data_IF_787536133993
#
_entry.id   IF_787536133993
#
_cell.length_a   1.000
_cell.length_b   1.000
_cell.length_c   1.000
_cell.angle_alpha   90.00
_cell.angle_beta   90.00
_cell.angle_gamma   90.00
#
_symmetry.space_group_name_H-M   'P 1'
#
loop_
_entity.id
_entity.type
_entity.pdbx_description
1 polymer ?
#
# COMPACT_ATOMS: atom_id res chain seq x y z
N UNK A 1 -4.34 4.08 7.30
CA UNK A 1 -3.19 5.45 6.41
C UNK A 1 -3.46 6.50 7.53
N UNK A 2 -2.10 6.87 7.41
CA UNK A 2 -1.26 8.50 8.33
C UNK A 2 -1.58 9.41 7.25
N UNK A 3 -2.59 10.09 6.76
CA UNK A 3 -3.30 11.12 5.98
C UNK A 3 -3.79 11.75 6.54
N UNK A 4 -4.06 13.35 6.62
CA UNK A 4 -4.67 14.34 6.79
C UNK A 4 -4.44 15.38 5.08
N UNK A 5 -6.06 15.62 5.53
CA UNK A 5 -6.48 16.63 4.44
C UNK A 5 -6.63 17.86 4.98
N UNK A 6 -6.02 19.08 4.29
CA UNK A 6 -5.68 20.57 5.06
C UNK A 6 -6.17 21.58 3.77
N UNK A 7 -7.39 22.15 4.65
CA UNK A 7 -7.49 23.40 3.40
C UNK A 7 -7.08 24.65 3.98
N UNK A 8 -6.45 25.68 3.26
CA UNK A 8 -6.37 26.97 3.63
C UNK A 8 -6.81 28.00 2.47
N UNK A 9 -7.40 29.35 3.03
CA UNK A 9 -8.00 30.07 2.40
C UNK A 9 -6.45 31.08 1.72
N UNK A 10 -5.79 30.52 0.41
CA UNK A 10 -4.86 30.75 0.01
C UNK A 10 -4.74 30.49 -1.69
N UNK A 11 -4.60 31.61 -2.61
CA UNK A 11 -4.77 31.37 -3.45
C UNK A 11 -3.22 31.26 -4.46
N UNK A 12 -3.26 30.81 -5.58
CA UNK A 12 -1.59 30.68 -6.60
C UNK A 12 -0.99 30.29 -5.77
N UNK A 13 -1.03 28.82 -5.03
CA UNK A 13 0.07 28.14 -4.41
C UNK A 13 0.83 27.54 -5.71
N UNK A 14 1.92 27.24 -5.09
CA UNK A 14 3.23 26.00 -6.27
C UNK A 14 2.54 25.04 -5.44
N UNK A 15 2.69 24.19 -6.41
CA UNK A 15 1.91 22.42 -6.14
C UNK A 15 2.92 22.08 -7.17
N UNK A 16 2.84 20.21 -6.51
CA UNK A 16 3.69 19.29 -7.46
C UNK A 16 2.93 18.55 -8.32
N UNK A 17 3.15 18.08 -9.58
CA UNK A 17 2.39 17.25 -10.08
C UNK A 17 2.74 16.06 -9.56
N UNK A 18 1.44 15.25 -9.93
CA UNK A 18 1.37 14.03 -9.57
C UNK A 18 2.29 13.11 -10.00
N UNK A 19 2.84 12.18 -9.70
CA UNK A 19 3.29 11.25 -10.83
C UNK A 19 3.29 10.07 -9.98
N UNK A 20 3.19 8.64 -10.81
CA UNK A 20 2.81 7.50 -10.63
C UNK A 20 3.44 6.33 -10.01
N UNK A 21 2.85 6.25 -8.30
CA UNK A 21 3.62 5.10 -7.97
C UNK A 21 3.23 3.72 -7.84
N UNK A 22 2.78 3.46 -8.64
CA UNK A 22 2.59 1.96 -9.52
C UNK A 22 3.71 1.55 -10.25
N UNK A 23 4.19 2.32 -11.43
CA UNK A 23 5.39 2.21 -11.98
C UNK A 23 6.55 2.14 -11.50
N UNK A 24 6.83 2.41 -10.43
CA UNK A 24 7.85 2.69 -9.29
C UNK A 24 9.13 1.51 -9.68
N UNK A 25 10.48 1.21 -9.79
CA UNK A 25 11.08 0.24 -10.09
C UNK A 25 12.21 0.41 -8.75
N UNK A 26 12.44 -0.23 -8.03
CA UNK A 26 13.50 -0.75 -7.13
C UNK A 26 14.79 0.00 -8.10
N UNK A 27 15.88 0.56 -6.98
CA UNK A 27 16.69 1.32 -7.39
C UNK A 27 16.77 2.78 -8.30
N UNK A 28 15.14 2.89 -8.73
CA UNK A 28 15.24 4.76 -8.96
C UNK A 28 15.26 5.35 -8.01
N UNK A 29 16.21 6.72 -8.66
CA UNK A 29 16.47 7.91 -7.89
C UNK A 29 15.12 8.49 -6.98
N UNK A 30 15.54 8.88 -6.07
CA UNK A 30 14.04 9.47 -4.94
C UNK A 30 14.96 10.97 -4.17
N UNK A 31 13.68 11.83 -3.94
CA UNK A 31 14.39 13.25 -3.02
C UNK A 31 12.98 13.18 -2.57
N UNK A 32 13.84 12.58 -1.18
CA UNK A 32 12.94 13.40 0.13
C UNK A 32 13.26 14.57 0.53
N UNK A 33 12.05 15.67 0.64
CA UNK A 33 11.87 16.70 0.80
C UNK A 33 10.78 17.20 1.80
N UNK A 34 11.88 17.82 3.23
CA UNK A 34 11.04 18.17 4.65
C UNK A 34 11.31 19.02 5.82
N UNK A 35 11.16 19.63 6.75
CA UNK A 35 11.05 20.25 7.72
C UNK A 35 12.15 19.07 8.37
N UNK A 36 12.60 18.70 9.20
CA UNK A 36 13.78 18.22 10.05
C UNK A 36 13.76 19.35 11.24
N UNK A 37 13.95 19.16 12.21
CA UNK A 37 14.36 19.73 13.61
C UNK A 37 14.06 21.16 13.24
N UNK A 38 12.93 21.68 12.91
CA UNK A 38 12.53 23.28 12.29
C UNK A 38 13.88 23.74 11.50
N UNK A 39 14.63 23.03 10.79
CA UNK A 39 15.32 23.61 10.13
C UNK A 39 14.67 24.22 8.33
N UNK A 40 14.91 24.71 8.48
CA UNK A 40 14.17 25.55 6.87
C UNK A 40 14.68 24.13 5.57
N UNK A 41 13.65 23.74 4.72
CA UNK A 41 13.50 23.23 3.89
C UNK A 41 14.92 21.83 3.84
N UNK A 42 14.97 21.03 4.35
CA UNK A 42 16.12 19.89 4.09
C UNK A 42 15.46 19.06 3.33
N UNK A 43 16.86 18.59 1.74
CA UNK A 43 16.60 17.57 0.84
C UNK A 43 17.29 16.60 1.33
N UNK A 44 17.15 15.55 1.02
CA UNK A 44 18.20 14.40 1.22
C UNK A 44 17.00 13.63 -0.56
N UNK A 45 18.31 12.69 -0.64
CA UNK A 45 18.45 11.73 -1.52
C UNK A 45 18.75 10.38 -1.83
N UNK A 46 17.87 9.59 -2.18
CA UNK A 46 18.24 7.99 -2.35
C UNK A 46 17.43 6.83 -3.19
N UNK A 47 17.32 6.17 -3.16
CA UNK A 47 16.62 4.84 -4.30
C UNK A 47 15.59 4.43 -3.72
N UNK A 48 14.76 3.94 -4.98
CA UNK A 48 13.41 3.02 -4.07
C UNK A 48 14.29 1.53 -3.75
N UNK A 49 14.35 1.56 -2.25
CA UNK A 49 14.68 0.18 -1.36
C UNK A 49 14.33 -0.77 -1.79
N UNK A 50 12.76 -0.63 -1.94
CA UNK A 50 11.23 -1.73 -1.49
C UNK A 50 10.25 -1.10 -2.10
N UNK A 51 9.21 -1.94 -2.50
CA UNK A 51 7.27 -1.40 -2.62
C UNK A 51 7.08 -2.47 -1.82
N UNK A 52 5.85 -1.80 -1.67
CA UNK A 52 4.99 -2.78 -0.89
C UNK A 52 5.23 -3.12 0.58
N UNK A 53 5.98 -2.24 1.38
CA UNK A 53 6.08 -2.98 2.85
C UNK A 53 4.90 -2.36 3.41
N UNK A 54 5.24 -3.80 4.62
CA UNK A 54 4.17 -3.67 6.00
C UNK A 54 4.99 -3.51 7.09
N UNK A 55 4.67 -2.69 8.05
CA UNK A 55 5.80 -2.97 9.23
C UNK A 55 5.34 -2.72 10.48
N UNK A 56 3.88 -2.92 9.95
CA UNK A 56 2.98 -2.99 11.34
C UNK A 56 2.67 -1.82 12.21
N UNK A 57 3.59 -0.33 12.00
CA UNK A 57 3.47 0.42 12.52
C UNK A 57 1.79 0.58 12.46
N UNK A 58 0.71 1.24 12.05
CA UNK A 58 -0.38 1.37 12.17
C UNK A 58 -1.18 0.51 12.75
N UNK A 59 -0.92 -1.09 12.75
CA UNK A 59 -1.71 -1.78 13.58
C UNK A 59 -1.08 -1.74 15.26
N UNK A 60 -0.38 -1.40 15.31
CA UNK A 60 0.27 -1.14 16.72
C UNK A 60 -0.25 -0.09 17.33
N UNK A 61 -0.74 1.08 16.53
CA UNK A 61 -1.57 2.23 17.24
C UNK A 61 -2.81 2.00 16.72
N UNK A 62 -3.62 0.74 16.90
CA UNK A 62 -5.02 0.48 17.13
C UNK A 62 -5.58 0.21 15.62
N UNK A 63 -5.19 0.18 14.62
CA UNK A 63 -5.67 0.32 13.31
C UNK A 63 -5.79 -1.31 12.93
N UNK A 64 -6.85 -1.98 13.31
CA UNK A 64 -7.74 -3.43 12.75
C UNK A 64 -7.70 -3.58 11.40
N UNK A 65 -7.91 -2.25 10.79
CA UNK A 65 -8.10 -2.61 9.30
C UNK A 65 -7.08 -1.45 8.54
N UNK A 66 -5.85 -1.51 9.23
CA UNK A 66 -4.53 -0.65 9.00
C UNK A 66 -4.09 -1.70 7.51
N UNK A 67 -4.08 -0.64 6.42
CA UNK A 67 -3.29 -0.45 4.95
C UNK A 67 -2.04 0.31 5.13
N UNK A 68 -1.02 -1.06 5.15
CA UNK A 68 0.26 -0.82 4.86
C UNK A 68 1.06 -1.21 3.90
N UNK A 69 1.55 0.01 3.13
CA UNK A 69 1.78 -0.71 1.62
C UNK A 69 2.93 0.72 0.81
N UNK A 70 3.92 0.75 2.13
CA UNK A 70 4.81 1.65 1.96
C UNK A 70 5.67 1.47 0.92
N UNK A 71 6.18 2.40 0.54
CA UNK A 71 7.62 2.84 -0.44
C UNK A 71 9.16 2.83 0.30
N UNK A 72 9.56 2.15 0.71
CA UNK A 72 10.98 1.94 1.39
C UNK A 72 12.12 2.84 0.71
N UNK A 73 12.89 3.58 0.92
CA UNK A 73 14.03 4.62 0.39
C UNK A 73 15.05 4.21 1.71
N UNK A 74 16.38 4.39 1.10
CA UNK A 74 17.43 4.81 2.45
C UNK A 74 17.51 6.56 1.92
N UNK A 75 16.89 7.21 1.42
CA UNK A 75 17.17 8.92 1.62
C UNK A 75 16.50 8.98 2.91
N UNK A 76 17.50 10.03 3.51
CA UNK A 76 17.58 10.04 5.06
C UNK A 76 16.20 10.95 4.84
N UNK A 77 14.98 10.08 6.02
CA UNK A 77 14.09 10.98 6.43
C UNK A 77 14.03 11.33 8.12
N UNK A 78 13.82 12.19 8.79
CA UNK A 78 13.71 12.52 10.03
C UNK A 78 12.84 12.86 10.35
N UNK A 79 12.37 13.01 12.03
CA UNK A 79 11.32 13.52 12.53
C UNK A 79 11.13 15.08 12.22
N UNK A 80 10.16 15.60 11.57
CA UNK A 80 9.63 16.71 11.43
C UNK A 80 9.65 16.90 9.45
N UNK A 81 10.01 15.67 8.66
CA UNK A 81 10.18 14.80 7.09
C UNK A 81 8.51 14.34 7.23
N UNK A 82 7.49 13.69 7.95
CA UNK A 82 7.02 13.42 7.68
C UNK A 82 5.64 14.23 7.30
N UNK A 83 5.00 14.13 6.25
CA UNK A 83 3.89 14.79 5.74
C UNK A 83 4.62 15.64 4.44
N UNK A 84 6.15 15.57 4.41
CA UNK A 84 6.58 16.27 2.91
C UNK A 84 6.85 15.36 1.91
N UNK A 85 7.42 15.82 0.65
CA UNK A 85 7.28 15.25 -0.41
C UNK A 85 8.42 14.20 -0.56
N UNK A 86 7.93 13.04 -1.29
CA UNK A 86 9.20 11.92 -1.76
C UNK A 86 9.06 12.31 -3.09
N UNK A 87 9.68 12.78 -4.25
CA UNK A 87 9.76 13.04 -5.60
C UNK A 87 10.73 12.91 -6.06
N UNK A 88 9.95 12.27 -7.92
CA UNK A 88 11.46 11.37 -9.05
C UNK A 88 11.95 12.77 -9.23
N UNK A 89 12.92 11.93 -10.06
CA UNK A 89 13.94 12.47 -11.06
C UNK A 89 13.48 13.61 -12.05
N UNK A 90 12.13 13.86 -12.01
CA UNK A 90 11.56 14.46 -13.18
C UNK A 90 10.55 15.31 -12.04
N UNK A 91 10.90 15.79 -10.88
CA UNK A 91 10.23 16.80 -9.81
C UNK A 91 8.47 16.15 -9.82
N UNK A 92 7.92 15.10 -9.82
CA UNK A 92 6.72 14.55 -9.65
C UNK A 92 6.36 14.07 -8.25
N UNK A 93 5.62 14.36 -7.45
CA UNK A 93 5.35 13.54 -6.69
C UNK A 93 4.75 12.00 -6.49
N UNK A 94 5.72 11.11 -5.52
CA UNK A 94 5.69 9.90 -6.02
C UNK A 94 5.29 8.95 -4.93
N UNK A 95 5.57 9.92 -3.30
CA UNK A 95 4.70 9.49 -2.16
C UNK A 95 4.88 10.59 -1.10
N UNK A 96 4.45 10.37 0.08
CA UNK A 96 4.49 10.97 1.29
C UNK A 96 4.88 10.49 2.12
N UNK A 97 6.14 11.25 2.97
CA UNK A 97 7.11 11.03 4.06
C UNK A 97 5.86 10.43 4.89
N UNK A 98 6.17 9.69 5.65
CA UNK A 98 5.98 8.82 7.21
C UNK A 98 6.44 8.60 8.15
N UNK A 99 7.10 7.53 7.87
CA UNK A 99 7.44 6.72 9.45
C UNK A 99 8.75 6.67 9.09
N UNK A 100 9.96 5.64 9.95
CA UNK A 100 11.11 5.38 9.89
C UNK A 100 11.03 4.42 10.38
N UNK A 101 12.32 3.36 10.16
CA UNK A 101 12.08 2.07 10.95
C UNK A 101 13.59 2.56 11.58
N UNK A 102 13.32 2.26 12.90
CA UNK A 102 14.46 2.77 14.01
C UNK A 102 14.40 2.42 15.74
N UNK A 103 15.71 1.90 16.31
CA UNK A 103 15.24 1.78 17.82
C UNK A 103 15.52 2.86 18.00
N UNK A 104 16.61 3.77 17.88
CA UNK A 104 16.92 5.04 18.42
C UNK A 104 16.03 6.42 18.29
N UNK A 105 14.75 6.11 17.35
CA UNK A 105 13.95 7.68 16.97
C UNK A 105 14.76 8.14 15.38
N UNK A 106 15.75 7.85 15.21
CA UNK A 106 16.54 8.62 14.00
C UNK A 106 16.79 7.86 12.88
N UNK A 107 17.04 8.28 11.97
CA UNK A 107 17.03 7.59 10.70
C UNK A 107 18.40 6.39 10.72
N UNK A 108 18.19 5.42 10.09
CA UNK A 108 18.83 4.06 10.20
C UNK A 108 18.98 3.36 8.72
N UNK A 109 18.42 3.83 7.66
CA UNK A 109 18.97 3.47 6.59
C UNK A 109 17.70 2.84 5.90
N UNK A 110 16.38 3.45 6.81
CA UNK A 110 14.70 2.79 6.52
C UNK A 110 14.12 3.74 6.94
N UNK A 111 13.44 4.51 5.51
CA UNK A 111 13.01 5.14 5.33
C UNK A 111 11.41 4.44 4.51
N UNK A 112 10.19 5.05 4.96
CA UNK A 112 9.28 4.69 4.38
C UNK A 112 8.04 6.10 3.71
N UNK A 113 7.36 5.55 3.04
CA UNK A 113 6.56 6.86 2.34
C UNK A 113 5.21 6.49 2.15
N UNK A 114 4.21 6.61 1.90
CA UNK A 114 2.74 6.43 1.51
C UNK A 114 2.54 6.93 -0.10
N UNK A 115 2.48 5.92 -1.18
CA UNK A 115 2.59 5.78 -2.39
C UNK A 115 1.58 6.87 -2.66
N UNK A 116 1.98 7.61 -3.51
CA UNK A 116 0.68 8.70 -4.23
C UNK A 116 -0.37 8.20 -5.06
N UNK A 117 -0.66 7.28 -5.53
CA UNK A 117 -1.80 6.71 -5.65
C UNK A 117 -2.82 6.53 -5.14
N UNK A 118 -2.39 5.60 -3.60
CA UNK A 118 -2.57 5.55 -2.53
C UNK A 118 -3.48 6.56 -1.57
N UNK A 119 -2.59 7.78 -1.51
CA UNK A 119 -2.95 9.14 -1.11
C UNK A 119 -3.89 9.60 -1.98
N UNK A 120 -3.71 9.65 -3.24
CA UNK A 120 -4.78 10.00 -3.96
C UNK A 120 -6.03 9.54 -4.06
N UNK A 121 -6.36 8.73 -4.02
CA UNK A 121 -7.51 7.69 -3.55
C UNK A 121 -8.29 8.11 -2.32
N UNK A 122 -7.75 8.32 -1.29
CA UNK A 122 -7.78 8.89 0.11
C UNK A 122 -7.99 10.28 0.23
N UNK A 123 -7.30 11.08 -0.30
CA UNK A 123 -7.61 12.58 -0.25
C UNK A 123 -9.07 13.13 -1.39
N UNK A 124 -9.57 12.20 -2.46
CA UNK A 124 -10.17 11.92 -3.34
C UNK A 124 -11.67 11.66 -2.17
N UNK A 125 -11.66 10.43 -1.79
CA UNK A 125 -12.84 9.68 -0.61
C UNK A 125 -13.23 11.15 0.58
N UNK A 126 -11.93 11.72 0.96
CA UNK A 126 -11.82 12.75 2.20
C UNK A 126 -12.76 13.88 1.74
N UNK A 127 -12.58 14.16 0.57
CA UNK A 127 -12.63 15.95 -0.32
C UNK A 127 -14.01 15.55 -0.68
N UNK A 128 -14.90 14.13 -0.96
CA UNK A 128 -16.36 13.96 -1.62
C UNK A 128 -17.00 13.16 -0.48
N UNK A 129 -16.30 12.51 0.26
CA UNK A 129 -17.35 11.80 1.69
C UNK A 129 -17.18 12.17 2.88
N UNK A 130 -16.41 13.10 2.88
CA UNK A 130 -15.35 13.44 4.45
C UNK A 130 -14.98 12.09 5.14
N UNK A 131 -15.24 11.12 4.64
CA UNK A 131 -14.33 9.71 5.51
C UNK A 131 -13.85 8.89 4.15
N UNK A 132 -13.13 8.18 4.40
CA UNK A 132 -12.45 7.01 3.67
C UNK A 132 -13.49 5.67 3.41
N UNK A 133 -13.41 5.48 2.07
CA UNK A 133 -14.29 4.65 1.77
C UNK A 133 -13.33 3.51 1.41
N UNK A 134 -13.68 2.16 1.64
CA UNK A 134 -12.94 1.08 1.85
C UNK A 134 -13.38 0.36 1.04
N UNK A 135 -13.15 -0.56 0.26
CA UNK A 135 -13.79 -1.82 -0.44
C UNK A 135 -13.11 -2.85 0.46
N UNK A 136 -13.97 -3.93 0.58
CA UNK A 136 -13.30 -5.26 1.55
C UNK A 136 -14.43 -6.31 0.46
N UNK A 137 -12.83 -7.43 0.35
CA UNK A 137 -13.17 -8.39 -0.62
C UNK A 137 -14.29 -9.40 0.39
N UNK A 138 -14.42 -9.17 1.74
CA UNK A 138 -15.27 -10.40 2.59
C UNK A 138 -14.43 -11.83 2.79
N UNK A 139 -13.04 -11.68 2.69
CA UNK A 139 -12.42 -12.92 3.26
C UNK A 139 -11.50 -12.62 4.18
N UNK A 140 -10.98 -13.72 5.01
CA UNK A 140 -9.50 -14.18 5.76
C UNK A 140 -8.29 -14.60 4.48
N UNK A 141 -7.14 -13.95 4.60
CA UNK A 141 -6.27 -14.12 3.72
C UNK A 141 -5.29 -14.24 4.92
N UNK A 142 -4.06 -15.65 3.96
CA UNK A 142 -2.69 -15.59 4.60
C UNK A 142 -1.65 -15.89 3.75
N UNK A 143 -0.38 -15.70 3.91
CA UNK A 143 0.52 -16.06 3.17
C UNK A 143 0.89 -17.46 2.95
N UNK A 144 1.62 -17.50 1.94
CA UNK A 144 2.05 -18.83 2.00
C UNK A 144 3.34 -18.90 2.78
N UNK A 145 2.94 -19.74 3.52
CA UNK A 145 4.36 -20.61 4.45
C UNK A 145 4.77 -21.89 3.37
N UNK A 146 6.17 -22.70 3.50
CA UNK A 146 6.55 -23.89 3.19
C UNK A 146 5.60 -24.80 3.61
N UNK A 147 5.42 -24.76 5.13
CA UNK A 147 4.70 -25.62 5.82
C UNK A 147 2.96 -25.23 5.76
N UNK A 148 2.01 -24.78 5.18
CA UNK A 148 1.35 -24.46 4.70
C UNK A 148 0.85 -24.80 3.47
N UNK A 149 2.54 -24.77 2.60
CA UNK A 149 1.79 -25.33 1.24
C UNK A 149 2.23 -27.06 1.17
N UNK A 150 2.81 -27.42 2.01
CA UNK A 150 2.86 -28.97 2.52
C UNK A 150 1.55 -29.40 2.76
N UNK A 151 1.47 -29.26 3.87
CA UNK A 151 -0.18 -29.00 4.32
C UNK A 151 -1.36 -29.22 3.71
N UNK A 152 -1.29 -28.20 2.54
CA UNK A 152 -2.62 -28.35 2.04
C UNK A 152 -2.24 -28.58 0.33
N UNK A 153 -1.23 -29.00 -0.13
CA UNK A 153 -0.41 -29.73 -1.16
C UNK A 153 -0.59 -28.88 -2.35
N UNK A 154 -0.32 -26.93 -1.90
CA UNK A 154 -0.13 -26.50 -2.77
C UNK A 154 1.74 -26.57 -3.56
N UNK A 155 1.46 -26.39 -5.01
CA UNK A 155 2.38 -26.44 -5.61
C UNK A 155 3.61 -25.19 -5.58
N UNK A 156 3.15 -23.72 -5.16
CA UNK A 156 3.88 -22.70 -5.77
C UNK A 156 3.56 -22.27 -3.76
N UNK A 157 4.64 -21.18 -4.07
CA UNK A 157 4.36 -20.22 -2.73
C UNK A 157 3.69 -18.82 -3.14
N UNK A 158 3.61 -18.77 -4.25
CA UNK A 158 3.20 -17.32 -4.71
C UNK A 158 2.20 -17.57 -4.77
N UNK A 159 1.12 -16.13 -4.49
CA UNK A 159 -0.26 -16.23 -4.39
C UNK A 159 -0.40 -15.95 -2.52
N UNK A 160 -1.92 -15.81 -2.33
CA UNK A 160 -2.83 -15.72 -1.02
C UNK A 160 -3.79 -16.55 -0.87
N UNK A 161 -3.30 -17.48 0.41
CA UNK A 161 -4.26 -18.76 0.73
C UNK A 161 -5.57 -18.04 1.25
N UNK A 162 -6.82 -18.71 1.04
CA UNK A 162 -8.27 -17.84 1.53
C UNK A 162 -8.68 -18.74 2.81
N UNK A 163 -8.19 -18.86 3.85
CA UNK A 163 -8.29 -20.07 4.99
C UNK A 163 -9.91 -19.96 5.11
N UNK A 164 -10.99 -18.80 4.86
CA UNK A 164 -11.89 -18.42 5.12
C UNK A 164 -12.58 -17.61 4.11
N UNK A 165 -14.09 -17.80 3.94
CA UNK A 165 -14.96 -16.30 3.11
C UNK A 165 -15.87 -16.23 4.05
N UNK A 166 -16.64 -14.60 4.23
CA UNK A 166 -17.27 -13.97 5.28
C UNK A 166 -18.86 -15.13 4.26
N UNK A 167 -19.76 -14.66 4.96
CA UNK A 167 -21.28 -15.40 4.73
C UNK A 167 -21.63 -14.30 4.30
N UNK A 168 -22.38 -13.97 3.06
CA UNK A 168 -22.85 -13.08 2.22
C UNK A 168 -21.86 -11.75 1.78
N UNK A 169 -20.62 -12.27 2.42
CA UNK A 169 -20.04 -10.96 1.61
C UNK A 169 -19.91 -11.11 -0.23
N UNK A 170 -18.75 -10.31 -0.67
CA UNK A 170 -18.88 -10.17 -2.32
C UNK A 170 -17.87 -11.09 -2.74
N UNK A 171 -16.89 -12.07 -2.02
CA UNK A 171 -15.93 -12.86 -2.67
C UNK A 171 -17.19 -14.19 -2.44
N UNK A 172 -17.69 -14.68 -1.84
CA UNK A 172 -18.72 -15.65 -1.62
C UNK A 172 -19.73 -15.49 -2.41
N UNK A 173 -20.56 -14.27 -3.11
CA UNK A 173 -21.32 -13.81 -4.28
C UNK A 173 -20.80 -14.34 -5.44
N UNK A 174 -19.00 -13.92 -5.56
CA UNK A 174 -18.54 -13.75 -6.84
C UNK A 174 -17.78 -15.31 -6.75
N UNK A 175 -18.56 -16.51 -5.60
CA UNK A 175 -17.82 -18.03 -5.72
C UNK A 175 -16.67 -18.20 -5.72
N UNK A 176 -15.81 -17.45 -5.02
CA UNK A 176 -14.56 -17.88 -3.91
C UNK A 176 -15.00 -18.41 -2.97
N UNK A 177 -14.22 -19.50 -2.63
CA UNK A 177 -14.03 -20.23 -1.74
C UNK A 177 -13.30 -20.56 -0.78
N UNK A 178 -13.08 -21.48 0.55
CA UNK A 178 -11.76 -21.61 1.34
C UNK A 178 -11.38 -22.73 0.44
N UNK A 179 -9.86 -22.65 0.81
CA UNK A 179 -8.83 -23.03 0.08
C UNK A 179 -8.49 -22.63 -1.42
N UNK A 180 -9.24 -21.75 -1.89
CA UNK A 180 -8.42 -21.04 -2.94
C UNK A 180 -7.43 -20.00 -2.80
N UNK A 181 -6.17 -20.09 -3.93
CA UNK A 181 -5.41 -19.10 -3.83
C UNK A 181 -5.36 -18.12 -5.20
N UNK A 182 -5.08 -16.89 -4.43
CA UNK A 182 -5.56 -16.08 -5.01
C UNK A 182 -4.15 -15.89 -5.72
N UNK A 183 -4.14 -15.08 -7.16
CA UNK A 183 -2.62 -14.79 -7.65
C UNK A 183 -2.77 -13.71 -8.25
N UNK A 184 -3.62 -13.27 -9.26
CA UNK A 184 -4.19 -11.57 -8.98
C UNK A 184 -5.00 -11.25 -9.16
N UNK A 185 -5.37 -9.59 -9.19
CA UNK A 185 -5.90 -8.76 -9.23
C UNK A 185 -5.97 -7.87 -10.19
N UNK A 186 -7.23 -7.76 -11.15
CA UNK A 186 -6.96 -7.37 -12.63
C UNK A 186 -5.84 -7.82 -13.38
N UNK A 187 -4.80 -6.78 -13.62
CA UNK A 187 -4.23 -7.21 -14.52
C UNK A 187 -2.39 -7.42 -13.23
N UNK A 188 -2.58 -7.26 -11.99
CA UNK A 188 -1.87 -7.08 -11.08
C UNK A 188 -1.10 -8.55 -10.55
N UNK A 189 -0.50 -9.39 -10.72
CA UNK A 189 0.03 -9.95 -9.91
C UNK A 189 -0.06 -9.84 -8.19
N UNK A 190 -0.36 -10.51 -7.33
CA UNK A 190 -0.23 -10.95 -5.83
C UNK A 190 0.58 -12.46 -5.52
N UNK A 191 1.35 -12.12 -4.87
CA UNK A 191 2.33 -13.19 -4.81
C UNK A 191 2.11 -13.22 -2.88
N UNK A 192 1.48 -11.90 -1.80
CA UNK A 192 1.95 -12.06 -0.61
C UNK A 192 0.01 -11.16 -0.12
N UNK A 193 -0.26 -11.25 0.68
CA UNK A 193 -1.55 -10.61 1.59
C UNK A 193 -1.45 -9.44 1.42
N UNK A 194 -0.01 -8.31 1.72
CA UNK A 194 -0.34 -7.23 1.97
C UNK A 194 -0.19 -6.37 0.28
N UNK A 195 0.60 -7.48 -0.90
CA UNK A 195 -0.31 -6.99 -2.30
C UNK A 195 -1.41 -7.18 -2.44
N UNK A 196 -2.33 -7.85 -2.19
CA UNK A 196 -3.76 -8.16 -2.22
C UNK A 196 -4.17 -7.35 -2.01
N UNK A 197 -4.41 -6.88 -0.41
CA UNK A 197 -4.75 -5.72 0.67
C UNK A 197 -4.68 -4.15 -0.23
N UNK A 198 -2.98 -4.12 -0.86
CA UNK A 198 -3.04 -2.86 -1.73
C UNK A 198 -3.84 -3.30 -2.73
N UNK A 199 -3.75 -3.89 -3.79
CA UNK A 199 -4.45 -3.98 -5.05
C UNK A 199 -5.85 -3.59 -4.57
N UNK A 200 -6.73 -4.68 -3.85
CA UNK A 200 -8.02 -3.67 -3.29
C UNK A 200 -8.44 -2.57 -2.58
N UNK A 201 -7.17 -2.42 -2.05
CA UNK A 201 -7.50 -0.78 -1.40
C UNK A 201 -7.34 0.28 -2.37
N UNK A 202 -7.35 0.44 -3.84
CA UNK A 202 -7.93 1.39 -4.79
C UNK A 202 -8.94 0.96 -5.36
N UNK A 203 -9.90 0.12 -4.57
CA UNK A 203 -11.14 0.05 -5.23
C UNK A 203 -11.90 0.80 -4.06
N UNK A 204 -13.25 1.10 -4.59
CA UNK A 204 -14.61 1.70 -3.71
C UNK A 204 -15.36 0.45 -3.47
N UNK A 205 -16.69 0.58 -2.09
CA UNK A 205 -17.52 0.07 -2.16
C UNK A 205 -18.26 -0.26 -3.50
N UNK A 206 -19.04 -1.69 -3.96
CA UNK A 206 -19.54 -1.44 -5.42
C UNK A 206 -19.06 -1.31 -6.47
N UNK A 207 -17.32 -1.63 -6.60
CA UNK A 207 -16.50 -1.54 -7.35
C UNK A 207 -16.43 -3.20 -7.84
N UNK A 208 -16.15 -3.48 -9.41
CA UNK A 208 -16.46 -4.92 -9.79
C UNK A 208 -14.69 -4.71 -10.05
N UNK A 209 -14.17 -6.05 -9.58
CA UNK A 209 -12.14 -6.28 -9.64
C UNK A 209 -12.69 -7.55 -10.40
N UNK A 210 -11.98 -8.19 -11.82
CA UNK A 210 -11.29 -9.14 -11.66
C UNK A 210 -10.64 -9.82 -10.96
N UNK A 211 -10.56 -10.64 -10.36
CA UNK A 211 -10.03 -11.79 -9.37
C UNK A 211 -9.56 -13.37 -10.52
N UNK A 212 -8.24 -13.47 -10.18
CA UNK A 212 -7.74 -14.68 -11.00
C UNK A 212 -7.51 -15.46 -9.61
N UNK A 213 -7.57 -16.68 -9.34
CA UNK A 213 -6.81 -17.49 -8.65
C UNK A 213 -6.84 -19.03 -9.29
N UNK A 214 -6.60 -19.74 -7.72
CA UNK A 214 -6.16 -21.07 -8.16
C UNK A 214 -6.87 -22.37 -7.36
N UNK A 215 -7.39 -22.82 -7.82
CA UNK A 215 -8.50 -24.40 -7.16
C UNK A 215 -8.09 -25.50 -7.39
N UNK A 216 -7.72 -26.61 -6.72
CA UNK A 216 -7.74 -27.61 -7.46
C UNK A 216 -7.03 -27.41 -8.64
N UNK A 217 -6.25 -27.17 -8.13
CA UNK A 217 -4.25 -26.70 -9.37
C UNK A 217 -4.70 -26.27 -10.53
N UNK A 218 -6.09 -25.79 -10.93
CA UNK A 218 -6.50 -24.89 -12.27
C UNK A 218 -6.96 -23.43 -11.42
N UNK A 219 -6.52 -22.46 -12.81
CA UNK A 219 -6.64 -21.36 -12.85
C UNK A 219 -8.40 -20.97 -12.84
N UNK A 220 -8.80 -20.28 -12.52
CA UNK A 220 -10.48 -19.45 -12.23
C UNK A 220 -10.11 -18.15 -12.12
N UNK A 221 -11.34 -17.69 -13.03
CA UNK A 221 -11.58 -15.73 -12.95
C UNK A 221 -12.67 -15.59 -12.79
N UNK A 222 -13.00 -14.52 -11.02
CA UNK A 222 -14.28 -14.60 -10.74
C UNK A 222 -14.06 -12.82 -11.01
N UNK A 223 -15.41 -12.43 -10.87
CA UNK A 223 -15.65 -10.63 -11.13
C UNK A 223 -16.52 -10.47 -9.57
#
# INVERSE_FOLDING_TARGET
TDLALLKIEEDNLAYLNLGNSDELKIGEWVVAVGNPFNLTSTVTAGIVSAKGRNINLLRQRGGEYAIENFIQTDAAVNPGNSGGALVNTSGELIGINTAIASQTGSYSGYSFAIPINLAKKIIGDLKEYGEVKRAILGVRIQDITQELADEKGLTDLDGVYIPAVSEGGSAEKAGIKEGDVIVKIADVRVSKSSGLQQQISKYSPGDKVVVTLIRDGKEKVVN
#
